data_IF_658551411747
#
_entry.id   IF_658551411747
#
_cell.length_a   1.000
_cell.length_b   1.000
_cell.length_c   1.000
_cell.angle_alpha   90.00
_cell.angle_beta   90.00
_cell.angle_gamma   90.00
#
_symmetry.space_group_name_H-M   'P 1'
#
loop_
_entity.id
_entity.type
_entity.pdbx_description
1 polymer ?
#
# COMPACT_ATOMS: atom_id res chain seq x y z
N UNK A 1 24.46 0.88 -0.58
CA UNK A 1 23.22 1.55 0.18
C UNK A 1 22.37 0.59 0.73
N UNK A 2 22.55 -0.01 1.79
CA UNK A 2 21.11 -0.65 2.48
C UNK A 2 19.66 -0.07 1.90
N UNK A 3 18.65 -0.57 1.42
CA UNK A 3 17.27 -0.25 1.28
C UNK A 3 16.81 -0.70 2.18
N UNK A 4 16.60 0.07 3.21
CA UNK A 4 15.90 -0.16 4.62
C UNK A 4 14.75 -0.63 4.41
N UNK A 5 13.91 -0.04 3.49
CA UNK A 5 12.30 0.34 2.92
C UNK A 5 12.30 -1.12 2.12
N UNK A 6 11.16 -1.97 2.67
CA UNK A 6 10.58 -2.78 2.04
C UNK A 6 9.32 -2.73 1.63
N UNK A 7 8.52 -3.24 0.34
CA UNK A 7 6.85 -3.27 -0.24
C UNK A 7 6.62 -4.58 0.99
N UNK A 8 5.63 -4.29 1.91
CA UNK A 8 5.31 -5.08 2.53
C UNK A 8 3.49 -5.07 2.85
N UNK A 9 2.48 -6.42 3.02
CA UNK A 9 1.71 -6.45 4.16
C UNK A 9 1.68 -6.19 5.39
N UNK A 10 1.25 -5.42 5.97
CA UNK A 10 0.74 -5.31 7.49
C UNK A 10 -0.14 -4.71 7.86
N UNK A 11 -0.81 -5.03 9.22
CA UNK A 11 -1.82 -4.60 9.93
C UNK A 11 -1.29 -4.23 11.44
N UNK A 12 -2.37 -3.87 11.87
CA UNK A 12 -2.22 -3.43 13.28
C UNK A 12 -2.25 -4.25 14.15
N UNK A 13 -1.57 -4.23 15.75
CA UNK A 13 -2.01 -5.79 16.09
C UNK A 13 -3.09 -5.81 17.41
N UNK A 14 -3.83 -6.59 17.19
CA UNK A 14 -4.87 -6.74 17.68
C UNK A 14 -5.16 -8.15 18.86
N UNK A 15 -5.16 -8.06 20.08
CA UNK A 15 -4.81 -9.18 20.54
C UNK A 15 -5.90 -10.26 20.66
N UNK A 16 -7.03 -10.59 20.71
CA UNK A 16 -7.94 -11.39 20.37
C UNK A 16 -8.16 -12.19 18.93
N UNK A 17 -6.79 -11.81 17.82
CA UNK A 17 -6.39 -11.97 16.82
C UNK A 17 -5.08 -13.04 17.08
N UNK A 18 -4.36 -12.00 17.09
CA UNK A 18 -2.70 -12.21 17.08
C UNK A 18 -2.51 -12.98 18.59
N UNK A 19 -3.24 -12.75 19.72
CA UNK A 19 -2.32 -13.03 20.59
C UNK A 19 -1.39 -11.78 21.33
N UNK A 20 -0.94 -12.56 22.57
CA UNK A 20 -0.41 -11.50 23.58
C UNK A 20 0.36 -12.60 24.71
N UNK A 21 1.43 -13.01 24.56
CA UNK A 21 2.18 -13.69 26.34
C UNK A 21 2.87 -12.95 27.05
N UNK A 22 3.86 -13.60 27.83
CA UNK A 22 4.28 -12.63 28.51
C UNK A 22 5.93 -12.24 28.08
N UNK A 23 5.85 -12.98 27.28
CA UNK A 23 7.58 -12.97 26.24
C UNK A 23 7.20 -12.01 24.70
N UNK A 24 6.04 -11.43 24.62
CA UNK A 24 5.89 -10.79 23.83
C UNK A 24 6.59 -8.82 24.29
N UNK A 25 6.25 -8.30 23.31
CA UNK A 25 7.03 -7.01 23.62
C UNK A 25 5.76 -6.35 23.99
N UNK A 26 5.52 -5.55 25.56
CA UNK A 26 4.86 -4.88 26.43
C UNK A 26 4.26 -3.82 25.47
N UNK A 27 4.69 -3.07 24.38
CA UNK A 27 4.30 -2.43 23.96
C UNK A 27 3.46 -2.58 22.06
N UNK A 28 3.63 -4.18 22.10
CA UNK A 28 3.16 -5.18 20.67
C UNK A 28 1.85 -4.21 20.38
N UNK A 29 0.81 -4.08 21.02
CA UNK A 29 -0.77 -3.66 20.90
C UNK A 29 -0.79 -2.09 20.32
N UNK A 30 0.54 -1.56 20.43
CA UNK A 30 0.70 -0.37 19.12
C UNK A 30 1.30 0.01 18.28
N UNK A 31 1.90 -1.29 17.64
CA UNK A 31 2.42 -1.42 16.35
C UNK A 31 1.56 -2.11 15.41
N UNK A 32 2.32 -1.98 14.10
CA UNK A 32 2.02 -2.26 13.07
C UNK A 32 2.63 -3.97 13.02
N UNK A 33 2.24 -5.47 12.85
CA UNK A 33 2.08 -6.42 12.46
C UNK A 33 2.84 -6.24 11.03
N UNK A 34 4.58 -7.38 10.79
CA UNK A 34 4.69 -7.62 9.55
C UNK A 34 3.67 -9.09 9.09
N UNK A 35 3.11 -9.02 7.85
CA UNK A 35 2.18 -9.91 7.61
C UNK A 35 2.94 -11.01 6.67
N UNK A 36 3.27 -9.77 5.44
CA UNK A 36 4.09 -10.11 4.27
C UNK A 36 5.10 -9.57 3.59
N UNK A 37 6.09 -9.74 3.32
CA UNK A 37 7.71 -8.72 2.47
C UNK A 37 7.38 -9.32 0.98
N UNK A 38 7.10 -8.48 -0.13
CA UNK A 38 7.37 -8.86 -1.34
C UNK A 38 8.87 -8.31 -1.79
N UNK A 39 9.81 -9.00 -2.38
CA UNK A 39 11.28 -8.85 -2.88
C UNK A 39 10.78 -8.25 -4.44
N UNK A 40 11.02 -7.39 -5.20
CA UNK A 40 10.73 -6.75 -6.87
C UNK A 40 11.58 -8.42 -7.10
N UNK A 41 10.66 -9.34 -8.03
CA UNK A 41 11.14 -10.32 -9.03
C UNK A 41 11.77 -9.59 -10.18
N UNK A 42 13.72 -10.05 -10.03
CA UNK A 42 14.16 -9.13 -11.07
C UNK A 42 13.95 -9.72 -12.66
N UNK A 43 12.54 -10.41 -12.75
CA UNK A 43 12.26 -11.04 -14.29
C UNK A 43 11.16 -9.71 -14.25
N UNK A 44 11.57 -9.35 -15.90
CA UNK A 44 10.64 -8.17 -16.79
C UNK A 44 11.06 -6.88 -16.31
N UNK A 45 12.60 -6.58 -16.50
CA UNK A 45 13.20 -5.18 -16.67
C UNK A 45 13.33 -5.42 -18.38
N UNK A 46 12.49 -6.13 -19.24
CA UNK A 46 13.30 -6.36 -20.38
C UNK A 46 11.66 -7.54 -21.35
N UNK A 47 10.70 -6.89 -22.00
CA UNK A 47 11.21 -6.16 -23.10
C UNK A 47 9.58 -6.43 -23.46
N UNK A 48 9.24 -5.46 -24.17
CA UNK A 48 7.85 -5.49 -25.48
C UNK A 48 6.76 -6.27 -25.08
N UNK A 49 5.98 -5.34 -24.68
CA UNK A 49 4.21 -5.58 -25.46
C UNK A 49 4.46 -6.16 -27.12
N UNK A 50 3.96 -7.21 -27.34
CA UNK A 50 4.00 -7.67 -28.77
C UNK A 50 2.45 -7.06 -28.45
N UNK A 51 2.45 -6.34 -29.42
CA UNK A 51 0.65 -5.99 -29.87
C UNK A 51 0.82 -7.27 -31.26
N UNK A 52 -0.41 -7.66 -30.67
CA UNK A 52 -1.22 -9.03 -31.32
C UNK A 52 -0.86 -10.07 -30.39
N UNK A 53 -2.37 -10.44 -29.53
CA UNK A 53 -3.03 -11.65 -28.92
C UNK A 53 -4.19 -11.53 -28.81
N UNK A 54 -5.17 -11.06 -30.07
CA UNK A 54 -6.68 -11.18 -29.64
C UNK A 54 -6.50 -12.81 -30.00
N UNK A 55 -6.81 -13.51 -28.71
CA UNK A 55 -7.50 -15.17 -29.59
C UNK A 55 -8.26 -15.41 -28.09
N UNK A 56 -9.70 -15.40 -28.49
CA UNK A 56 -11.34 -16.23 -27.67
C UNK A 56 -10.62 -17.59 -27.69
N UNK A 57 -10.81 -18.19 -26.51
CA UNK A 57 -11.19 -19.45 -26.27
C UNK A 57 -11.44 -19.87 -25.05
N UNK A 58 -13.01 -20.01 -24.68
CA UNK A 58 -13.51 -20.57 -23.10
C UNK A 58 -12.90 -21.92 -23.27
N UNK A 59 -12.27 -22.24 -22.09
CA UNK A 59 -12.42 -23.48 -21.45
C UNK A 59 -12.17 -23.63 -20.38
N UNK A 60 -13.75 -24.65 -19.97
CA UNK A 60 -13.92 -24.93 -18.57
C UNK A 60 -12.63 -25.59 -17.44
N UNK A 61 -12.53 -25.13 -16.56
CA UNK A 61 -11.42 -26.11 -15.61
C UNK A 61 -12.62 -27.13 -14.83
N UNK A 62 -11.96 -28.52 -15.34
CA UNK A 62 -12.29 -29.62 -14.98
C UNK A 62 -11.62 -29.84 -13.34
N UNK A 63 -11.88 -29.97 -12.43
CA UNK A 63 -11.13 -30.45 -11.23
C UNK A 63 -10.41 -31.52 -11.44
N UNK A 64 -9.27 -31.09 -10.99
CA UNK A 64 -7.82 -32.40 -10.80
C UNK A 64 -6.72 -32.11 -9.57
N UNK A 65 -7.68 -33.22 -8.49
CA UNK A 65 -6.61 -33.09 -7.45
C UNK A 65 -5.53 -33.74 -7.89
N UNK A 66 -4.12 -33.04 -7.54
CA UNK A 66 -2.84 -33.43 -7.48
C UNK A 66 -1.68 -33.63 -6.82
N UNK A 67 -1.88 -34.48 -5.68
CA UNK A 67 -1.36 -35.23 -4.71
C UNK A 67 0.16 -34.22 -4.06
N UNK A 68 -0.01 -34.36 -3.08
CA UNK A 68 1.48 -33.50 -2.47
C UNK A 68 2.64 -34.34 -2.82
N UNK A 69 3.51 -33.15 -3.38
CA UNK A 69 4.93 -33.38 -3.61
C UNK A 69 5.43 -32.01 -2.78
N UNK A 70 5.94 -33.12 -1.69
CA UNK A 70 6.98 -32.33 -0.04
C UNK A 70 8.40 -31.84 -0.26
N UNK A 71 8.24 -30.82 -1.62
CA UNK A 71 10.00 -30.48 -1.50
C UNK A 71 9.86 -29.05 -0.77
N UNK A 72 10.89 -29.29 0.22
CA UNK A 72 11.72 -28.55 0.85
C UNK A 72 12.43 -27.30 0.91
N UNK A 73 11.33 -25.98 -0.05
CA UNK A 73 12.44 -24.73 -0.35
C UNK A 73 11.65 -23.87 -0.02
N UNK A 74 11.95 -23.20 1.40
CA UNK A 74 11.77 -22.04 2.16
C UNK A 74 11.38 -20.88 1.86
N UNK A 75 10.89 -20.46 0.40
CA UNK A 75 10.77 -19.34 -0.62
C UNK A 75 9.58 -19.24 -1.36
N UNK A 76 8.37 -19.80 -0.78
CA UNK A 76 7.26 -19.61 -1.53
C UNK A 76 6.45 -18.54 -1.60
N UNK A 77 6.99 -17.38 -2.63
CA UNK A 77 6.88 -16.16 -3.01
C UNK A 77 5.00 -16.03 -3.14
N UNK A 78 4.56 -15.66 -1.88
CA UNK A 78 3.14 -15.80 -1.37
C UNK A 78 2.73 -14.24 -2.68
N UNK A 79 1.76 -14.80 -3.76
CA UNK A 79 1.13 -14.15 -5.12
C UNK A 79 0.31 -12.90 -3.88
N UNK A 80 0.44 -11.33 -4.04
CA UNK A 80 0.33 -10.49 -3.26
C UNK A 80 -1.13 -10.22 -3.42
N UNK A 81 -2.13 -10.57 -4.17
CA UNK A 81 -3.34 -10.57 -4.24
C UNK A 81 -3.50 -12.04 -3.85
N UNK A 82 -3.14 -13.24 -3.51
CA UNK A 82 -3.86 -13.60 -3.12
C UNK A 82 -3.81 -13.86 -1.11
N UNK A 83 -2.47 -13.16 -1.44
CA UNK A 83 -2.66 -13.00 0.68
C UNK A 83 -3.29 -12.30 1.09
N UNK A 84 -3.86 -11.03 0.16
CA UNK A 84 -4.88 -9.84 0.64
C UNK A 84 -6.33 -10.18 0.23
N UNK A 85 -6.47 -11.26 -0.51
CA UNK A 85 -7.78 -11.94 -0.74
C UNK A 85 -8.11 -13.15 0.36
N UNK A 86 -7.16 -13.81 1.24
CA UNK A 86 -7.22 -14.58 2.03
C UNK A 86 -7.73 -13.83 3.74
N UNK A 87 -6.70 -12.43 3.96
CA UNK A 87 -6.68 -11.99 4.86
C UNK A 87 -8.18 -10.78 4.69
N UNK A 88 -8.51 -10.66 3.52
CA UNK A 88 -9.74 -9.91 3.53
C UNK A 88 -11.09 -10.70 4.09
N UNK A 89 -11.34 -12.14 3.65
CA UNK A 89 -12.00 -12.82 3.71
C UNK A 89 -11.99 -13.03 5.43
N UNK A 90 -11.10 -13.11 6.17
CA UNK A 90 -10.48 -12.93 7.39
C UNK A 90 -11.52 -12.54 8.45
N UNK A 91 -10.91 -11.05 7.71
CA UNK A 91 -11.66 -9.85 8.32
C UNK A 91 -13.15 -9.76 8.46
N UNK A 92 -13.77 -10.04 6.92
CA UNK A 92 -14.96 -9.72 6.57
C UNK A 92 -15.63 -11.07 7.40
N UNK A 93 -14.98 -11.96 7.92
CA UNK A 93 -16.11 -12.89 9.16
C UNK A 93 -15.72 -12.17 10.54
N UNK A 94 -14.61 -11.26 10.74
CA UNK A 94 -15.00 -10.41 12.22
C UNK A 94 -15.41 -9.53 12.21
N UNK A 95 -15.86 -9.19 11.25
CA UNK A 95 -16.98 -7.69 11.31
C UNK A 95 -18.14 -7.94 10.66
N UNK A 96 -18.54 -9.20 10.66
CA UNK A 96 -19.66 -9.94 10.62
C UNK A 96 -20.33 -10.55 11.72
N UNK A 97 -19.07 -10.52 12.85
CA UNK A 97 -19.49 -11.16 14.53
C UNK A 97 -19.74 -9.65 15.49
N UNK A 98 -19.83 -9.29 15.11
CA UNK A 98 -19.82 -7.57 16.11
C UNK A 98 -19.70 -8.06 17.43
N UNK A 99 -20.20 -8.59 18.02
CA UNK A 99 -20.24 -8.92 19.68
C UNK A 99 -18.56 -9.14 19.94
N UNK A 100 -17.77 -9.20 18.77
CA UNK A 100 -16.17 -9.93 19.45
C UNK A 100 -16.05 -8.68 19.29
N UNK A 101 -15.75 -7.48 18.92
CA UNK A 101 -15.04 -6.38 18.65
C UNK A 101 -15.84 -5.02 19.88
N UNK A 102 -16.80 -5.64 19.91
CA UNK A 102 -17.71 -4.81 21.03
C UNK A 102 -16.99 -5.42 22.72
N UNK A 103 -16.97 -6.46 22.76
CA UNK A 103 -16.71 -7.01 23.94
C UNK A 103 -15.18 -6.86 23.78
N UNK A 104 -14.40 -6.84 22.74
CA UNK A 104 -12.83 -7.06 23.29
C UNK A 104 -12.25 -5.24 22.12
N UNK A 105 -12.61 -4.20 22.80
CA UNK A 105 -11.76 -3.31 21.93
C UNK A 105 -10.84 -3.04 22.00
N UNK A 106 -10.37 -2.47 20.97
CA UNK A 106 -9.15 -2.52 20.70
C UNK A 106 -8.19 -1.62 21.40
N UNK A 107 -6.80 -1.65 22.44
CA UNK A 107 -6.61 -1.38 23.21
C UNK A 107 -6.24 0.22 22.88
N UNK A 108 -5.95 0.53 21.62
CA UNK A 108 -5.13 2.14 21.68
C UNK A 108 -5.91 2.75 20.41
N UNK A 109 -6.65 1.51 19.09
CA UNK A 109 -7.38 2.48 18.24
C UNK A 109 -9.07 2.12 18.63
N UNK A 110 -9.08 3.23 19.07
CA UNK A 110 -10.73 3.54 19.54
C UNK A 110 -11.74 3.12 18.50
N UNK A 111 -11.50 3.12 17.12
CA UNK A 111 -12.38 3.06 16.14
C UNK A 111 -11.67 2.01 15.00
N UNK A 112 -11.46 0.61 15.41
CA UNK A 112 -10.69 -0.20 15.04
C UNK A 112 -11.72 -0.80 14.11
N UNK A 113 -13.16 -1.23 14.74
CA UNK A 113 -14.11 -1.72 14.15
C UNK A 113 -14.43 -1.22 12.41
N UNK A 114 -14.15 0.41 12.49
CA UNK A 114 -14.48 1.01 11.20
C UNK A 114 -13.12 0.77 10.52
N UNK A 115 -11.78 0.70 10.79
CA UNK A 115 -10.59 0.35 10.13
C UNK A 115 -10.32 -1.04 9.40
N UNK A 116 -10.70 -1.89 9.71
CA UNK A 116 -10.54 -3.05 9.82
C UNK A 116 -12.01 -3.58 8.41
N UNK A 117 -13.15 -2.34 8.37
CA UNK A 117 -14.13 -2.83 7.80
C UNK A 117 -13.77 -2.20 6.44
N UNK A 118 -12.33 -0.94 6.15
CA UNK A 118 -12.05 -0.56 4.97
C UNK A 118 -11.84 -1.74 4.00
N UNK A 119 -12.25 -1.53 3.13
CA UNK A 119 -11.95 -3.03 1.72
C UNK A 119 -10.51 -2.73 1.56
N UNK A 120 -10.01 -1.76 1.19
CA UNK A 120 -8.42 -1.41 1.36
C UNK A 120 -7.49 -1.85 2.78
N UNK A 121 -8.30 -2.21 3.43
CA UNK A 121 -7.47 -2.28 5.30
C UNK A 121 -5.96 -2.82 5.10
N UNK A 122 -6.30 -3.90 4.55
CA UNK A 122 -4.94 -4.97 4.04
C UNK A 122 -4.70 -4.27 2.13
N UNK A 123 -3.30 -3.69 2.37
CA UNK A 123 -2.68 -2.85 1.01
C UNK A 123 -1.24 -3.24 1.16
N UNK A 124 -0.54 -3.37 -0.19
CA UNK A 124 0.78 -2.45 -0.06
C UNK A 124 1.20 -1.44 0.44
N UNK A 125 1.92 -1.74 1.82
CA UNK A 125 2.22 -0.41 2.34
C UNK A 125 4.05 -0.48 1.89
N UNK A 126 5.15 0.85 1.84
CA UNK A 126 6.27 0.95 2.16
C UNK A 126 6.48 0.68 3.33
N UNK A 127 7.34 0.10 3.46
CA UNK A 127 7.15 -0.34 4.96
C UNK A 127 9.19 0.45 5.96
N UNK A 128 9.29 0.27 6.62
CA UNK A 128 10.47 -0.22 7.65
C UNK A 128 10.02 -1.37 8.57
N UNK A 129 10.79 -2.24 8.41
CA UNK A 129 10.73 -4.10 9.17
C UNK A 129 11.77 -3.68 10.45
N UNK A 130 10.95 -3.81 11.47
CA UNK A 130 12.11 -3.80 12.97
C UNK A 130 12.18 -5.03 13.56
N UNK A 131 12.85 -6.07 13.92
CA UNK A 131 12.68 -7.21 14.18
C UNK A 131 12.75 -6.94 16.07
N UNK A 132 11.96 -6.76 17.20
CA UNK A 132 11.67 -6.99 18.23
C UNK A 132 13.23 -7.72 18.84
N UNK A 133 13.61 -7.53 20.26
CA UNK A 133 14.33 -8.68 20.97
C UNK A 133 13.42 -9.75 21.24
N UNK A 134 12.19 -9.57 21.41
CA UNK A 134 11.20 -10.92 21.84
C UNK A 134 10.93 -11.77 20.16
N UNK A 135 11.73 -11.52 18.87
CA UNK A 135 11.14 -12.18 17.87
C UNK A 135 10.20 -11.14 16.68
N UNK A 136 9.12 -10.62 17.92
CA UNK A 136 8.44 -10.20 17.20
C UNK A 136 8.54 -8.92 15.68
N UNK A 137 8.08 -8.76 14.53
CA UNK A 137 8.31 -8.05 13.69
C UNK A 137 7.57 -7.06 13.67
N UNK A 138 7.77 -6.12 13.90
CA UNK A 138 6.75 -4.88 13.61
C UNK A 138 7.23 -4.01 12.52
N UNK A 139 6.41 -3.19 12.17
CA UNK A 139 6.79 -2.24 10.86
C UNK A 139 6.44 -0.48 10.96
N UNK A 140 7.16 0.17 10.23
CA UNK A 140 6.87 1.23 10.39
C UNK A 140 5.94 1.93 8.94
N UNK A 141 4.85 2.28 8.88
CA UNK A 141 4.49 2.40 7.55
C UNK A 141 5.22 3.86 7.32
N UNK A 142 6.05 4.18 5.88
CA UNK A 142 6.38 5.38 5.34
C UNK A 142 5.29 5.78 4.33
N UNK A 143 4.53 5.47 3.77
CA UNK A 143 4.09 5.83 3.00
C UNK A 143 2.95 6.89 3.32
N UNK A 144 3.31 7.58 4.49
CA UNK A 144 2.32 8.77 4.52
C UNK A 144 3.15 10.00 4.11
N UNK A 145 4.53 9.73 4.19
CA UNK A 145 5.49 11.33 3.66
C UNK A 145 5.03 11.30 2.17
N UNK A 146 5.16 9.59 1.07
CA UNK A 146 5.15 9.82 0.08
C UNK A 146 3.44 10.40 -0.42
N UNK A 147 2.60 10.00 0.26
CA UNK A 147 1.17 10.51 0.50
C UNK A 147 1.24 11.91 0.65
N UNK A 148 1.44 12.77 1.72
CA UNK A 148 2.15 14.41 1.24
C UNK A 148 2.75 14.99 0.21
N UNK A 149 4.01 14.06 -0.43
CA UNK A 149 4.41 14.91 -1.70
C UNK A 149 3.22 14.68 -2.83
N UNK A 150 3.03 13.50 -3.37
CA UNK A 150 1.76 12.86 -4.34
C UNK A 150 0.76 14.15 -3.94
N UNK A 151 0.11 14.85 -2.80
CA UNK A 151 -0.41 15.60 -2.81
C UNK A 151 -0.24 16.40 -3.05
N UNK A 152 1.11 17.25 -2.74
CA UNK A 152 1.29 18.39 -2.96
C UNK A 152 1.75 18.69 -4.44
N UNK A 153 1.97 17.52 -5.11
CA UNK A 153 2.53 17.64 -6.69
C UNK A 153 1.29 17.70 -7.60
N UNK A 154 0.24 16.71 -6.90
CA UNK A 154 -0.95 16.63 -7.42
C UNK A 154 -1.66 18.29 -7.74
N UNK A 155 -1.88 18.86 -6.73
CA UNK A 155 -2.00 20.06 -5.88
C UNK A 155 -1.55 21.52 -7.43
N UNK A 156 -0.28 21.04 -7.28
CA UNK A 156 0.52 21.73 -8.23
C UNK A 156 0.20 21.35 -9.76
N UNK A 157 0.40 19.77 -9.92
CA UNK A 157 -0.82 19.64 -11.11
C UNK A 157 -1.24 20.44 -11.74
N UNK A 158 -2.62 20.26 -10.90
CA UNK A 158 -4.09 21.09 -10.79
C UNK A 158 -3.87 21.62 -11.09
N UNK A 159 -3.43 23.33 -10.24
CA UNK A 159 -2.97 24.20 -10.86
C UNK A 159 -2.47 25.03 -12.15
N UNK A 160 -1.20 24.01 -12.51
CA UNK A 160 -1.07 24.31 -13.89
C UNK A 160 -1.72 24.14 -15.06
N UNK A 161 -2.47 22.87 -14.99
CA UNK A 161 -3.61 23.11 -15.98
C UNK A 161 -4.33 23.81 -15.78
N UNK A 162 -4.96 24.18 -14.56
CA UNK A 162 -6.24 25.35 -15.05
C UNK A 162 -5.24 26.40 -15.61
N UNK A 163 -4.46 27.11 -15.45
CA UNK A 163 -3.43 27.89 -16.30
C UNK A 163 -3.40 27.91 -17.39
N UNK A 164 -3.11 26.78 -17.82
CA UNK A 164 -2.89 26.21 -19.63
C UNK A 164 -4.66 26.08 -20.21
N UNK A 165 -5.19 25.52 -19.36
CA UNK A 165 -6.75 25.66 -19.97
C UNK A 165 -7.74 27.05 -19.90
N UNK A 166 -7.21 28.06 -19.04
CA UNK A 166 -8.16 29.29 -19.22
C UNK A 166 -7.25 29.77 -20.56
N UNK A 167 -7.88 30.10 -21.41
CA UNK A 167 -7.90 29.96 -23.02
C UNK A 167 -7.23 31.36 -23.16
N UNK A 168 -7.32 32.87 -22.07
CA UNK A 168 -6.64 33.57 -22.49
C UNK A 168 -4.97 32.95 -22.15
N UNK A 169 -4.50 32.51 -21.86
CA UNK A 169 -2.98 31.90 -21.30
C UNK A 169 -2.63 31.74 -23.18
N UNK A 170 -3.49 30.61 -24.18
CA UNK A 170 -3.32 30.63 -25.41
C UNK A 170 -3.37 31.58 -26.46
N UNK A 171 -4.27 32.00 -26.16
CA UNK A 171 -4.63 33.37 -27.10
C UNK A 171 -3.33 34.77 -26.99
N UNK A 172 -2.96 34.99 -25.40
CA UNK A 172 -2.08 35.50 -25.18
C UNK A 172 -0.74 35.25 -25.86
N UNK A 173 -0.23 33.77 -25.84
CA UNK A 173 1.28 33.56 -25.73
C UNK A 173 1.62 33.65 -27.56
N UNK A 174 0.16 33.52 -28.80
CA UNK A 174 0.27 33.58 -30.26
C UNK A 174 0.49 35.35 -30.20
N UNK A 175 0.26 35.89 -29.55
CA UNK A 175 0.44 37.58 -29.72
C UNK A 175 1.86 38.08 -28.72
N UNK A 176 2.09 37.48 -28.05
CA UNK A 176 3.19 38.12 -26.91
C UNK A 176 4.45 36.95 -27.22
N UNK A 177 5.64 37.14 -28.46
CA UNK A 177 6.63 36.38 -28.58
C UNK A 177 7.61 37.35 -27.75
N UNK A 178 7.63 37.83 -26.59
CA UNK A 178 8.40 38.78 -25.61
C UNK A 178 8.32 38.84 -24.23
N UNK A 179 7.33 38.64 -23.45
CA UNK A 179 7.19 38.25 -22.84
C UNK A 179 7.09 36.61 -21.94
N UNK A 180 8.25 36.07 -21.03
CA UNK A 180 7.72 34.99 -20.76
C UNK A 180 7.27 34.57 -19.15
N UNK A 181 6.31 34.54 -19.43
CA UNK A 181 5.16 34.64 -18.22
C UNK A 181 5.62 33.08 -17.80
N UNK A 182 6.87 32.92 -16.95
CA UNK A 182 7.22 31.66 -16.34
C UNK A 182 5.92 31.12 -15.24
N UNK A 183 5.71 29.70 -15.88
CA UNK A 183 5.09 28.88 -15.34
C UNK A 183 5.63 28.34 -13.77
N UNK A 184 4.91 29.09 -12.56
CA UNK A 184 5.50 28.99 -11.53
C UNK A 184 5.90 27.73 -11.21
N UNK A 185 7.28 27.49 -10.48
CA UNK A 185 8.33 26.46 -10.42
C UNK A 185 7.81 25.76 -9.52
N UNK A 186 8.46 24.64 -9.02
CA UNK A 186 8.24 23.66 -7.84
C UNK A 186 8.40 24.24 -6.39
N UNK A 187 9.44 25.64 -6.27
CA UNK A 187 9.86 26.29 -5.71
C UNK A 187 9.09 26.95 -5.58
N UNK A 188 8.79 27.91 -5.96
CA UNK A 188 7.38 29.42 -5.83
C UNK A 188 6.41 28.37 -4.97
N UNK A 189 5.85 27.60 -5.66
CA UNK A 189 5.11 26.65 -4.91
C UNK A 189 5.06 25.78 -3.60
N UNK A 190 5.96 25.60 -3.14
CA UNK A 190 6.19 24.95 -2.10
C UNK A 190 6.80 25.60 -0.62
N UNK A 191 6.80 26.99 -1.11
CA UNK A 191 7.73 28.21 -0.03
C UNK A 191 6.33 28.05 0.98
N UNK A 192 5.16 28.00 1.47
CA UNK A 192 4.89 27.65 2.36
C UNK A 192 4.65 26.60 3.39
N UNK A 193 5.53 25.27 2.79
CA UNK A 193 6.02 24.30 3.58
C UNK A 193 7.10 24.43 4.60
N UNK A 194 7.72 25.81 4.16
CA UNK A 194 9.22 26.03 4.94
C UNK A 194 9.22 26.85 6.68
N UNK A 195 8.19 26.02 6.94
CA UNK A 195 7.54 26.58 8.52
C UNK A 195 8.91 25.21 9.54
#
# INVERSE_FOLDING_TARGET
MNNKNRLALCELHYTPIHGKTYESCPTIESHYLLIATFKPTQQNIDTRIPENAIDDSDSESSDSDNVDDFDDTHNQMYHMPSVMRMYRKQYDRIIHHPTMLHNYPHKTVRNYATVIAKKNYIQPEIVQCIVLMTRETVVIKKTFWLRLVQRSWKRIYRIRMSTIKSLEFITNYQLQWGYSSKLPNIRGMLWYLRK
#
